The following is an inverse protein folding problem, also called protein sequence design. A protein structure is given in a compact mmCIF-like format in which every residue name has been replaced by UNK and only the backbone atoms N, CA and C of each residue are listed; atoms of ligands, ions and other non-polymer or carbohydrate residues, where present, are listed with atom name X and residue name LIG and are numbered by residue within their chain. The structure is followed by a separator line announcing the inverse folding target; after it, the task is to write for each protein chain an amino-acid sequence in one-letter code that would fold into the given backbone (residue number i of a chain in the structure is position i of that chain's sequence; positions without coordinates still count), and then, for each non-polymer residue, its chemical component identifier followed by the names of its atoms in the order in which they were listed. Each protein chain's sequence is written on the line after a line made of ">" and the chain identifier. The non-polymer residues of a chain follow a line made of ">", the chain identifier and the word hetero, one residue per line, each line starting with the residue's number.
data_IF_983774882184
#
_entry.id   IF_983774882184
#
_cell.length_a   1.000
_cell.length_b   1.000
_cell.length_c   1.000
_cell.angle_alpha   90.00
_cell.angle_beta   90.00
_cell.angle_gamma   90.00
#
_symmetry.space_group_name_H-M   'P 1'
#
loop_
_entity.id
_entity.type
_entity.pdbx_description
1 polymer ?
#
# COMPACT_ATOMS: atom_id res chain seq x y z
N UNK A 1 3.91 16.12 -32.53
CA UNK A 1 2.69 15.71 -31.23
C UNK A 1 3.77 15.60 -30.53
N UNK A 2 3.85 16.15 -29.50
CA UNK A 2 4.36 16.26 -28.17
C UNK A 2 3.34 15.12 -27.76
N UNK A 3 4.41 13.56 -27.23
CA UNK A 3 4.02 12.59 -26.84
C UNK A 3 3.64 13.14 -25.03
N UNK A 4 2.11 13.35 -24.63
CA UNK A 4 2.20 13.80 -23.15
C UNK A 4 3.04 12.89 -22.37
N UNK A 5 4.07 13.28 -21.94
CA UNK A 5 4.24 12.23 -20.83
C UNK A 5 3.29 11.56 -19.92
N UNK A 6 2.63 10.49 -19.60
CA UNK A 6 1.81 9.75 -18.93
C UNK A 6 2.05 9.54 -17.80
N UNK A 7 1.84 10.52 -16.81
CA UNK A 7 2.11 10.17 -15.30
C UNK A 7 1.42 9.02 -14.85
N UNK A 8 1.49 8.11 -13.93
CA UNK A 8 0.64 7.20 -13.20
C UNK A 8 0.39 7.78 -11.93
N UNK A 9 0.90 8.56 -10.97
CA UNK A 9 0.80 9.10 -10.47
C UNK A 9 0.95 10.65 -9.87
N UNK A 10 -0.07 11.80 -9.95
CA UNK A 10 0.46 13.03 -9.76
C UNK A 10 0.05 13.08 -8.49
N UNK A 11 0.92 14.34 -7.51
CA UNK A 11 0.18 15.13 -6.92
C UNK A 11 0.76 17.03 -6.76
N UNK A 12 -0.35 17.71 -6.50
CA UNK A 12 -0.36 19.03 -6.81
C UNK A 12 -0.85 19.40 -5.11
N UNK A 13 0.31 20.44 -4.73
CA UNK A 13 -0.30 20.88 -3.19
C UNK A 13 -0.90 20.11 -2.70
N UNK A 14 -0.56 18.77 -2.37
CA UNK A 14 -0.77 17.57 -1.48
C UNK A 14 -0.51 18.00 -0.32
N UNK A 15 -1.84 18.02 0.86
CA UNK A 15 -1.29 18.12 2.06
C UNK A 15 -1.99 17.57 2.75
N UNK A 16 -1.19 16.98 4.20
CA UNK A 16 -1.83 16.26 5.24
C UNK A 16 -1.48 16.47 6.54
N UNK A 17 -2.97 17.09 7.29
CA UNK A 17 -2.50 17.50 8.53
C UNK A 17 -3.37 16.44 9.50
N UNK A 18 -2.87 16.37 10.65
CA UNK A 18 -3.61 15.81 12.06
C UNK A 18 -4.17 16.72 12.50
N UNK A 19 -5.25 16.89 13.62
CA UNK A 19 -5.88 17.45 14.04
C UNK A 19 -5.45 17.03 15.76
N UNK A 20 -5.09 17.41 16.52
CA UNK A 20 -4.78 17.59 17.82
C UNK A 20 -5.64 17.84 18.34
N UNK A 21 -6.78 17.05 18.93
CA UNK A 21 -7.94 17.55 19.93
C UNK A 21 -7.79 17.43 21.71
N UNK A 22 -7.77 18.01 22.52
CA UNK A 22 -7.95 18.49 23.88
C UNK A 22 -9.16 17.02 24.14
N UNK A 23 -8.63 17.15 25.88
CA UNK A 23 -10.07 15.94 26.04
C UNK A 23 -11.58 16.41 25.93
N UNK A 24 -11.62 17.57 25.85
CA UNK A 24 -13.06 18.45 25.55
C UNK A 24 -12.97 18.01 23.95
N UNK A 25 -12.28 17.56 23.15
CA UNK A 25 -12.80 17.64 21.94
C UNK A 25 -12.43 18.79 21.00
N UNK A 26 -12.03 19.65 21.97
CA UNK A 26 -11.21 20.69 21.40
C UNK A 26 -10.20 21.03 20.50
N UNK A 27 -10.10 21.23 19.20
CA UNK A 27 -8.65 21.32 18.52
C UNK A 27 -7.88 22.11 19.01
N UNK A 28 -6.86 22.13 19.73
CA UNK A 28 -5.66 22.41 20.18
C UNK A 28 -4.01 22.93 19.24
N UNK A 29 -4.64 22.15 18.13
CA UNK A 29 -3.41 22.47 17.42
C UNK A 29 -3.33 21.64 16.18
N UNK A 30 -2.77 21.67 15.11
CA UNK A 30 -2.79 20.63 14.23
C UNK A 30 -1.53 20.05 13.45
N UNK A 31 -1.03 18.84 13.59
CA UNK A 31 0.43 18.77 13.15
C UNK A 31 0.23 18.32 11.59
N UNK A 32 1.43 19.38 10.74
CA UNK A 32 1.34 19.48 9.54
C UNK A 32 2.35 18.15 8.97
N UNK A 33 2.13 17.27 8.56
CA UNK A 33 2.65 16.06 8.45
C UNK A 33 2.98 16.12 6.51
N UNK A 34 2.11 16.65 5.91
CA UNK A 34 2.64 16.95 4.37
C UNK A 34 2.20 18.50 4.10
N UNK A 35 2.86 18.77 3.66
CA UNK A 35 2.40 20.75 3.39
C UNK A 35 2.71 20.71 1.93
N UNK A 36 1.71 21.26 1.11
CA UNK A 36 2.16 21.45 -0.80
C UNK A 36 2.89 20.55 -1.05
N UNK A 37 2.87 19.70 -1.01
CA UNK A 37 4.09 18.64 -1.83
C UNK A 37 3.79 18.49 -3.13
N UNK A 38 4.51 18.74 -4.52
CA UNK A 38 4.05 18.50 -5.70
C UNK A 38 5.10 17.78 -5.79
N UNK A 39 4.52 16.40 -6.85
CA UNK A 39 5.22 15.51 -7.04
C UNK A 39 4.32 14.35 -8.42
N UNK A 40 5.29 13.78 -8.95
CA UNK A 40 4.68 13.07 -10.52
C UNK A 40 5.45 12.07 -10.66
N UNK A 41 5.17 10.60 -10.68
CA UNK A 41 5.65 9.36 -11.22
C UNK A 41 5.29 8.57 -12.15
N UNK A 42 5.98 8.23 -13.16
CA UNK A 42 5.76 7.65 -14.59
C UNK A 42 5.47 6.12 -14.63
N UNK A 43 4.78 5.75 -15.12
CA UNK A 43 4.61 4.47 -15.74
C UNK A 43 5.96 3.86 -15.78
N UNK A 44 6.42 2.87 -14.38
CA UNK A 44 7.38 1.56 -15.11
C UNK A 44 8.63 2.54 -14.54
N UNK A 45 8.48 4.13 -13.72
CA UNK A 45 9.21 4.58 -12.66
C UNK A 45 9.75 4.02 -11.28
N UNK A 46 11.36 4.02 -10.92
CA UNK A 46 11.37 3.60 -9.54
C UNK A 46 11.46 5.15 -8.89
N UNK A 47 10.93 5.16 -7.83
CA UNK A 47 10.98 7.23 -7.12
C UNK A 47 11.39 6.47 -5.99
N UNK A 48 12.61 7.31 -5.82
CA UNK A 48 13.18 7.45 -4.07
C UNK A 48 12.65 8.58 -3.19
N UNK A 49 12.02 8.42 -2.56
CA UNK A 49 11.53 9.69 -1.25
C UNK A 49 12.77 9.34 0.06
N UNK A 50 13.59 10.57 -0.02
CA UNK A 50 14.60 10.36 1.10
C UNK A 50 14.45 11.29 1.93
N UNK A 51 14.71 11.84 3.04
CA UNK A 51 14.65 12.66 4.42
C UNK A 51 15.28 12.40 5.68
N UNK A 52 15.08 12.74 6.38
CA UNK A 52 15.25 12.55 8.21
C UNK A 52 13.90 12.44 8.32
N UNK A 53 14.40 10.83 9.44
CA UNK A 53 13.53 10.29 10.56
C UNK A 53 12.37 11.69 11.42
N UNK A 54 10.81 11.08 11.09
CA UNK A 54 10.09 12.38 11.29
C UNK A 54 9.46 13.58 10.28
N UNK A 55 10.29 13.60 8.61
CA UNK A 55 9.89 14.61 8.14
C UNK A 55 8.77 14.18 7.38
N UNK A 56 7.68 12.96 7.81
CA UNK A 56 6.49 12.68 7.08
C UNK A 56 6.63 11.64 5.85
N UNK A 57 7.83 11.13 5.48
CA UNK A 57 7.89 10.56 4.40
C UNK A 57 7.09 9.13 4.59
N UNK A 58 6.56 8.40 5.47
CA UNK A 58 5.79 7.61 5.46
C UNK A 58 4.44 7.97 5.50
N UNK A 59 4.01 9.26 5.84
CA UNK A 59 2.80 10.02 6.14
C UNK A 59 2.54 9.90 4.52
N UNK A 60 3.14 11.18 3.74
CA UNK A 60 3.40 11.14 2.29
C UNK A 60 3.17 9.98 1.62
N UNK A 61 3.68 9.06 1.68
CA UNK A 61 3.56 7.62 0.64
C UNK A 61 1.96 6.80 1.37
N UNK A 62 1.76 6.80 2.28
CA UNK A 62 0.38 6.69 2.82
C UNK A 62 -0.97 7.60 2.18
N UNK A 63 -0.68 8.73 2.21
CA UNK A 63 -1.32 9.58 1.47
C UNK A 63 -1.49 9.31 -0.07
N UNK A 64 -0.45 8.99 -0.77
CA UNK A 64 -0.58 8.66 -2.21
C UNK A 64 -1.17 7.45 -2.70
N UNK A 65 -0.80 6.67 -1.36
CA UNK A 65 -2.08 5.44 -2.00
C UNK A 65 -3.75 5.26 -1.26
N UNK A 66 -3.80 7.12 -0.66
CA UNK A 66 -5.24 6.97 -0.29
C UNK A 66 -5.38 6.34 0.73
N UNK A 67 -4.60 5.64 1.72
CA UNK A 67 -4.48 5.21 2.93
C UNK A 67 -5.14 6.35 4.20
N UNK A 68 -4.96 7.74 3.75
CA UNK A 68 -5.01 8.51 4.31
C UNK A 68 -5.29 9.57 3.84
N UNK A 69 -6.57 10.07 3.99
CA UNK A 69 -7.55 10.83 3.15
C UNK A 69 -6.49 12.06 3.40
N UNK A 70 -6.56 13.11 1.62
CA UNK A 70 -5.52 14.78 1.92
C UNK A 70 -6.42 15.73 2.64
N UNK A 71 -5.65 16.72 3.32
CA UNK A 71 -6.38 17.62 3.81
C UNK A 71 -6.90 18.17 2.62
N UNK A 72 -6.08 18.73 1.94
CA UNK A 72 -5.52 19.49 1.14
C UNK A 72 -4.85 18.89 -0.34
N UNK A 73 -5.03 19.87 -1.60
CA UNK A 73 -4.98 19.54 -2.51
C UNK A 73 -5.40 18.55 -3.50
N UNK A 74 -4.52 18.16 -4.84
CA UNK A 74 -5.17 16.97 -5.65
C UNK A 74 -4.13 16.17 -6.20
N UNK A 75 -4.54 15.01 -5.93
CA UNK A 75 -4.22 13.57 -6.13
C UNK A 75 -4.43 12.89 -7.33
N UNK A 76 -4.12 12.17 -8.28
CA UNK A 76 -4.43 11.86 -9.45
C UNK A 76 -3.79 10.50 -9.83
N UNK A 77 -4.97 9.71 -9.69
CA UNK A 77 -4.03 8.39 -10.46
C UNK A 77 -4.21 7.66 -11.96
N UNK A 78 -3.58 7.81 -12.57
CA UNK A 78 -3.75 7.19 -14.62
C UNK A 78 -4.75 8.44 -14.98
N UNK A 79 -4.39 9.70 -14.46
CA UNK A 79 -5.06 10.88 -15.22
C UNK A 79 -6.28 10.65 -14.31
N UNK A 80 -6.67 10.49 -13.83
CA UNK A 80 -8.07 10.40 -12.81
C UNK A 80 -7.99 11.33 -11.26
N UNK A 81 -9.18 11.51 -10.99
CA UNK A 81 -8.65 12.47 -9.71
C UNK A 81 -9.32 11.54 -8.77
N UNK A 82 -8.49 10.95 -7.87
CA UNK A 82 -8.77 9.79 -6.63
C UNK A 82 -8.88 10.80 -5.56
N UNK A 83 -8.77 12.59 -5.27
CA UNK A 83 -8.55 13.24 -4.32
C UNK A 83 -9.83 12.64 -3.30
N UNK A 84 -11.01 12.57 -3.82
CA UNK A 84 -11.82 12.57 -2.77
C UNK A 84 -12.69 11.61 -2.72
N UNK A 85 -11.79 10.15 -3.76
CA UNK A 85 -12.97 8.76 -3.81
C UNK A 85 -12.61 8.11 -2.96
N UNK A 86 -14.31 7.26 -2.45
CA UNK A 86 -14.70 6.48 -1.41
C UNK A 86 -15.65 5.10 -1.93
N UNK A 87 -15.21 4.49 -1.26
CA UNK A 87 -16.04 3.29 -0.83
C UNK A 87 -15.53 2.22 -2.10
N UNK A 88 -16.38 1.23 -2.86
CA UNK A 88 -16.18 0.56 -4.22
C UNK A 88 -14.95 1.22 -5.13
N UNK A 89 -15.14 2.29 -5.44
CA UNK A 89 -14.03 3.11 -6.87
C UNK A 89 -12.94 3.09 -6.17
N UNK A 90 -12.30 3.37 -4.57
CA UNK A 90 -11.38 3.68 -3.87
C UNK A 90 -10.77 2.45 -3.79
N UNK A 91 -11.41 1.04 -3.67
CA UNK A 91 -11.11 -0.31 -3.47
C UNK A 91 -10.52 -0.30 -5.07
N UNK A 92 -11.29 -0.20 -5.77
CA UNK A 92 -10.71 -0.66 -7.14
C UNK A 92 -9.30 -0.07 -7.18
N UNK A 93 -8.83 1.46 -6.73
CA UNK A 93 -7.51 2.21 -6.36
C UNK A 93 -6.57 1.06 -5.73
N UNK A 94 -6.75 0.83 -4.87
CA UNK A 94 -6.43 0.07 -3.77
C UNK A 94 -5.79 -1.50 -4.40
N UNK A 95 -6.58 -2.18 -5.10
CA UNK A 95 -6.04 -3.21 -6.38
C UNK A 95 -4.65 -2.84 -6.78
N UNK A 96 -5.12 -1.75 -7.53
CA UNK A 96 -3.67 -1.29 -8.40
C UNK A 96 -2.66 -0.79 -7.76
N UNK A 97 -2.55 -0.19 -6.22
CA UNK A 97 -1.94 0.53 -5.15
C UNK A 97 -1.94 -0.46 -4.28
N UNK A 98 -0.65 -1.03 -4.23
CA UNK A 98 -0.26 -1.64 -2.61
C UNK A 98 0.78 -0.92 -1.90
N UNK A 99 1.12 -1.66 -0.82
CA UNK A 99 2.16 -1.19 0.29
C UNK A 99 3.00 -2.40 0.85
N UNK A 100 3.97 -2.44 0.53
CA UNK A 100 4.97 -3.24 1.93
C UNK A 100 5.63 -2.34 3.11
N UNK A 101 5.09 -2.76 4.15
CA UNK A 101 5.40 -2.48 5.14
C UNK A 101 7.05 -2.43 5.79
N UNK A 102 7.69 -1.55 5.88
CA UNK A 102 8.91 -1.28 6.61
C UNK A 102 8.61 -2.48 7.80
N UNK A 103 8.02 -2.43 8.78
CA UNK A 103 8.17 -3.89 10.04
C UNK A 103 7.11 -4.94 9.43
N UNK A 104 7.82 -6.22 9.61
CA UNK A 104 7.41 -7.09 8.95
C UNK A 104 6.83 -7.88 10.39
N UNK A 105 7.69 -7.72 11.27
CA UNK A 105 6.22 -8.22 12.26
C UNK A 105 5.00 -7.86 12.76
N UNK A 106 4.66 -6.39 12.33
CA UNK A 106 3.61 -5.89 12.80
C UNK A 106 2.84 -5.91 11.37
N UNK A 107 2.98 -6.33 10.14
CA UNK A 107 2.39 -6.67 8.93
C UNK A 107 1.91 -7.64 8.85
N UNK A 108 2.34 -8.64 9.57
CA UNK A 108 1.37 -10.07 9.34
C UNK A 108 0.16 -10.50 10.71
N UNK A 109 -0.79 -10.77 10.60
CA UNK A 109 -1.33 -11.64 11.72
C UNK A 109 -0.52 -12.77 12.36
N UNK A 110 -0.18 -12.57 13.44
CA UNK A 110 0.71 -14.17 13.58
C UNK A 110 -0.44 -15.08 14.34
N UNK A 111 -1.67 -14.99 13.46
CA UNK A 111 -2.72 -16.35 14.24
C UNK A 111 -2.87 -16.72 12.70
N UNK A 112 -2.57 -16.16 11.87
CA UNK A 112 -2.73 -16.38 10.21
C UNK A 112 -2.19 -17.48 9.86
N UNK A 113 -2.60 -18.69 9.26
CA UNK A 113 -1.25 -19.41 8.37
C UNK A 113 -0.96 -18.39 7.49
N UNK A 114 0.19 -18.65 6.51
CA UNK A 114 0.75 -18.23 5.19
C UNK A 114 -0.60 -17.90 4.18
N UNK A 115 -1.29 -19.04 4.02
CA UNK A 115 -2.26 -19.18 2.99
C UNK A 115 -3.46 -18.21 3.32
N UNK A 116 -4.22 -18.20 4.15
CA UNK A 116 -5.04 -17.36 4.87
C UNK A 116 -4.43 -15.58 4.54
N UNK A 117 -2.81 -15.12 5.14
CA UNK A 117 -2.71 -13.84 4.60
C UNK A 117 -1.98 -13.52 3.51
N UNK A 118 -2.21 -14.64 2.47
CA UNK A 118 -2.08 -14.08 0.93
C UNK A 118 -3.59 -14.61 0.61
N UNK A 119 -4.74 -15.05 0.94
CA UNK A 119 -5.82 -15.88 0.33
C UNK A 119 -6.85 -14.48 -0.23
N UNK A 120 -6.17 -13.38 1.75
CA UNK A 120 -7.43 -12.64 2.60
C UNK A 120 -7.15 -11.17 1.29
N UNK A 121 -6.11 -10.32 0.34
CA UNK A 121 -6.21 -9.58 -0.72
C UNK A 121 -6.58 -10.20 -1.94
N UNK A 122 -6.46 -11.31 -2.45
CA UNK A 122 -7.02 -12.05 -3.36
C UNK A 122 -8.48 -11.95 -3.66
N UNK A 123 -9.02 -12.55 -1.91
CA UNK A 123 -10.39 -12.68 -1.86
C UNK A 123 -11.89 -11.98 -1.74
N UNK A 124 -10.81 -10.73 -1.87
CA UNK A 124 -11.27 -9.31 -1.54
C UNK A 124 -11.87 -8.59 -3.08
N UNK A 125 -11.38 -8.87 -3.98
CA UNK A 125 -11.61 -8.64 -5.69
C UNK A 125 -11.70 -10.09 -6.15
N UNK A 126 -11.71 -11.18 -5.86
CA UNK A 126 -11.62 -12.30 -7.19
C UNK A 126 -12.44 -13.55 -6.02
N UNK A 127 -13.44 -14.24 -6.97
CA UNK A 127 -13.43 -15.30 -6.36
C UNK A 127 -13.41 -16.31 -6.96
N UNK A 128 -11.79 -17.32 -6.41
CA UNK A 128 -11.52 -18.51 -6.81
C UNK A 128 -11.69 -19.75 -6.38
N UNK A 129 -11.78 -20.52 -6.86
CA UNK A 129 -11.92 -21.75 -6.32
C UNK A 129 -10.99 -22.23 -5.33
N UNK A 130 -10.84 -22.92 -4.35
CA UNK A 130 -9.75 -23.14 -3.62
C UNK A 130 -8.12 -24.21 -4.36
N UNK A 131 -8.52 -24.49 -5.20
CA UNK A 131 -7.32 -25.16 -5.89
C UNK A 131 -6.78 -24.60 -6.28
N UNK A 132 -7.41 -23.19 -7.32
CA UNK A 132 -7.06 -22.26 -8.14
C UNK A 132 -5.89 -21.07 -7.24
N UNK A 133 -6.73 -20.69 -6.04
CA UNK A 133 -5.96 -20.01 -4.94
C UNK A 133 -4.82 -20.50 -4.83
N UNK A 134 -4.61 -21.95 -4.04
CA UNK A 134 -3.16 -22.58 -3.66
C UNK A 134 -2.39 -22.44 -4.86
N UNK A 135 -2.57 -22.89 -5.50
CA UNK A 135 -1.95 -22.90 -6.70
C UNK A 135 -0.98 -21.41 -6.90
N UNK A 136 -2.22 -20.22 -6.81
CA UNK A 136 -1.33 -18.75 -6.98
C UNK A 136 -0.63 -18.71 -6.46
N UNK A 137 -1.13 -18.93 -4.83
CA UNK A 137 -0.26 -18.68 -3.66
C UNK A 137 1.26 -19.40 -3.53
N UNK A 138 0.87 -20.34 -3.99
CA UNK A 138 2.69 -21.50 -4.20
C UNK A 138 3.33 -20.72 -5.29
N UNK A 139 2.60 -19.93 -6.56
CA UNK A 139 3.77 -19.57 -7.24
C UNK A 139 4.07 -18.13 -6.68
N UNK A 140 2.94 -17.71 -6.47
CA UNK A 140 3.92 -16.39 -5.57
C UNK A 140 4.76 -16.24 -4.54
N UNK A 141 5.25 -17.45 -3.40
CA UNK A 141 5.86 -17.99 -2.70
C UNK A 141 7.10 -18.37 -3.12
N UNK A 142 7.04 -18.75 -4.35
CA UNK A 142 8.14 -19.41 -5.03
C UNK A 142 8.63 -18.56 -5.70
N UNK A 143 8.05 -17.67 -5.96
CA UNK A 143 8.62 -15.88 -6.81
C UNK A 143 9.98 -15.13 -5.24
N UNK A 144 9.29 -15.22 -4.47
CA UNK A 144 9.91 -14.82 -3.43
C UNK A 144 10.97 -15.56 -2.65
N UNK A 145 11.50 -16.88 -3.39
CA UNK A 145 12.87 -18.11 -2.95
C UNK A 145 12.04 -18.53 -1.46
N UNK A 146 10.42 -19.06 -1.46
CA UNK A 146 9.57 -19.66 -0.70
C UNK A 146 9.29 -21.02 -0.72
N UNK A 147 8.89 -22.16 0.09
CA UNK A 147 8.67 -23.01 -0.58
C UNK A 147 7.42 -23.72 -0.89
N UNK A 148 6.67 -24.06 -1.49
CA UNK A 148 5.18 -24.36 -1.34
C UNK A 148 4.45 -25.15 0.41
N UNK A 149 5.59 -26.15 0.89
CA UNK A 149 4.96 -26.01 2.02
C UNK A 149 5.28 -24.89 3.10
N UNK A 150 5.39 -24.31 3.08
CA UNK A 150 5.11 -22.61 4.29
C UNK A 150 4.29 -21.97 3.93
N UNK A 151 2.72 -22.43 2.98
CA UNK A 151 1.94 -21.93 3.01
C UNK A 151 0.83 -22.77 4.31
N UNK A 152 1.46 -23.75 4.75
CA UNK A 152 0.42 -24.17 5.98
C UNK A 152 1.14 -23.75 7.67
N UNK A 153 1.97 -23.19 7.85
CA UNK A 153 2.72 -22.24 8.63
C UNK A 153 2.52 -21.08 9.21
N UNK A 154 2.28 -20.50 10.21
CA UNK A 154 2.03 -19.42 10.94
C UNK A 154 3.12 -18.64 10.76
N UNK A 155 2.58 -17.35 11.00
CA UNK A 155 3.32 -15.92 10.85
C UNK A 155 4.59 -15.93 11.79
N UNK A 156 4.38 -16.84 13.23
CA UNK A 156 5.58 -16.79 14.00
C UNK A 156 6.93 -17.67 13.72
N UNK A 157 6.38 -18.49 13.17
CA UNK A 157 7.23 -19.64 12.58
C UNK A 157 8.92 -18.95 11.66
N UNK A 158 7.88 -18.20 10.84
CA UNK A 158 9.39 -17.75 10.48
C UNK A 158 10.16 -16.44 10.80
N UNK A 159 11.44 -16.25 10.28
CA UNK A 159 12.47 -15.07 10.44
C UNK A 159 11.78 -13.57 10.35
N UNK A 160 12.63 -12.62 10.83
CA UNK A 160 11.68 -11.49 10.23
C UNK A 160 11.79 -11.38 8.55
N UNK A 161 13.37 -11.42 8.06
CA UNK A 161 13.33 -11.36 6.45
C UNK A 161 12.52 -12.56 5.80
N UNK A 162 11.74 -13.68 6.33
CA UNK A 162 11.27 -14.87 5.39
C UNK A 162 9.47 -13.58 5.51
N UNK A 163 9.31 -13.46 6.76
CA UNK A 163 8.37 -12.76 6.78
C UNK A 163 8.10 -11.39 5.73
N UNK A 164 9.20 -10.47 5.83
CA UNK A 164 9.54 -9.65 4.91
C UNK A 164 8.90 -10.12 3.42
N UNK A 165 9.24 -11.63 2.81
CA UNK A 165 8.90 -12.03 1.72
C UNK A 165 7.75 -12.78 1.85
N UNK A 166 6.85 -12.91 2.51
CA UNK A 166 5.30 -13.05 2.32
C UNK A 166 5.01 -11.75 2.55
N UNK A 167 5.32 -10.52 3.63
CA UNK A 167 4.83 -9.38 3.14
C UNK A 167 4.44 -8.82 1.59
N UNK A 168 5.82 -9.41 0.87
CA UNK A 168 6.24 -8.84 -0.67
C UNK A 168 5.41 -9.64 -0.99
N UNK A 169 4.96 -11.00 -1.29
CA UNK A 169 4.18 -12.08 -2.16
C UNK A 169 2.95 -11.62 -1.68
N UNK A 170 2.44 -11.62 -0.69
CA UNK A 170 1.06 -10.60 -0.21
C UNK A 170 0.80 -9.37 -1.37
N UNK A 171 1.83 -8.73 -0.54
CA UNK A 171 1.36 -7.14 -1.77
C UNK A 171 1.24 -7.36 -3.36
N UNK A 172 2.14 -8.03 -4.17
CA UNK A 172 1.97 -9.01 -5.64
C UNK A 172 0.68 -9.58 -5.84
N UNK A 173 0.22 -9.95 -4.83
CA UNK A 173 -1.00 -11.04 -5.23
C UNK A 173 -1.84 -10.84 -5.99
N UNK A 174 -2.08 -9.14 -5.88
CA UNK A 174 -3.21 -8.67 -6.76
C UNK A 174 -3.01 -8.25 -7.51
N UNK A 175 -1.61 -8.45 -8.10
CA UNK A 175 -0.63 -7.43 -9.60
C UNK A 175 -0.82 -6.47 -9.42
N UNK A 176 -0.54 -5.37 -8.58
CA UNK A 176 -0.65 -3.91 -8.38
C UNK A 176 0.54 -3.57 -9.51
N UNK A 177 -0.05 -2.00 -10.00
CA UNK A 177 0.58 -1.41 -10.83
C UNK A 177 1.85 -0.50 -9.91
N UNK A 178 1.27 -0.14 -9.23
CA UNK A 178 2.04 0.92 -7.84
C UNK A 178 2.52 -0.01 -6.50
N UNK A 179 3.80 -0.30 -6.51
CA UNK A 179 4.41 -0.76 -5.04
C UNK A 179 4.42 0.38 -4.11
N UNK A 180 4.43 0.98 -3.33
CA UNK A 180 5.19 1.30 -1.98
C UNK A 180 5.58 0.81 -0.82
#
# INVERSE_FOLDING_TARGET
>A
METKEQYLLEAKNLSKYFPVKNFFGKLVQEVRAVDRVNLSIKKGETFGLVGESGCGKSTLGRTLIRMYEPTDGILTYDGHDITKTKGKELLAYHKRMQIIFQDPYSALDPHQNVREIMAEPISVFEKLPEKEMDERIVNLLEKVGMKADDMEKYAYEFSGGQRQRIGIARALSVNPEFLL
#
